data_IF_768164681430
#
_entry.id   IF_768164681430
#
_cell.length_a   1.000
_cell.length_b   1.000
_cell.length_c   1.000
_cell.angle_alpha   90.00
_cell.angle_beta   90.00
_cell.angle_gamma   90.00
#
_symmetry.space_group_name_H-M   'P 1'
#
loop_
_entity.id
_entity.type
_entity.pdbx_description
1 polymer ?
#
# COMPACT_ATOMS: atom_id res chain seq x y z
N UNK A 1 -2.94 9.63 -4.27
CA UNK A 1 -3.01 9.40 -3.07
C UNK A 1 -4.38 8.62 -3.13
N UNK A 2 -4.54 7.62 -2.09
CA UNK A 2 -5.94 6.89 -1.71
C UNK A 2 -6.03 7.17 0.07
N UNK A 3 -7.24 7.85 0.21
CA UNK A 3 -7.21 8.08 1.92
C UNK A 3 -8.01 7.01 2.18
N UNK A 4 -7.81 6.47 2.85
CA UNK A 4 -8.31 4.89 4.09
C UNK A 4 -8.63 5.44 5.26
N UNK A 5 -10.01 5.42 5.73
CA UNK A 5 -10.18 5.53 6.87
C UNK A 5 -10.31 4.11 7.46
N UNK A 6 -9.29 3.97 8.76
CA UNK A 6 -8.93 2.75 9.44
C UNK A 6 -9.51 2.74 10.84
N UNK A 7 -10.18 2.35 11.46
CA UNK A 7 -11.11 2.61 12.54
C UNK A 7 -10.20 2.05 13.80
N UNK A 8 -9.11 2.70 14.62
CA UNK A 8 -8.56 3.14 15.48
C UNK A 8 -9.13 3.92 16.35
N UNK A 9 -9.59 3.06 17.73
CA UNK A 9 -10.05 4.19 18.91
C UNK A 9 -8.76 4.72 19.48
N UNK A 10 -8.20 4.76 19.49
CA UNK A 10 -6.52 5.81 19.34
C UNK A 10 -6.86 7.03 18.74
N UNK A 11 -6.55 6.81 17.49
CA UNK A 11 -6.35 7.74 16.67
C UNK A 11 -7.73 8.73 16.34
N UNK A 12 -9.09 7.89 16.75
CA UNK A 12 -10.51 8.61 16.37
C UNK A 12 -10.40 9.33 17.69
N UNK A 13 -9.82 8.95 19.15
CA UNK A 13 -9.98 9.84 20.19
C UNK A 13 -9.18 11.35 20.00
N UNK A 14 -7.75 10.99 18.97
CA UNK A 14 -7.20 12.30 18.76
C UNK A 14 -7.65 12.93 18.29
N UNK A 15 -8.37 12.61 16.91
CA UNK A 15 -8.75 13.38 15.67
C UNK A 15 -10.26 13.73 16.17
N UNK A 16 -10.84 13.71 17.61
CA UNK A 16 -12.18 13.85 17.92
C UNK A 16 -11.72 15.06 19.03
N UNK A 17 -10.50 14.93 20.01
CA UNK A 17 -9.86 15.95 20.66
C UNK A 17 -9.96 16.99 20.00
N UNK A 18 -8.98 17.08 18.84
CA UNK A 18 -8.29 17.77 18.10
C UNK A 18 -9.34 18.60 17.34
N UNK A 19 -10.69 18.26 16.78
CA UNK A 19 -11.48 19.01 15.97
C UNK A 19 -12.35 19.41 17.42
N UNK A 20 -12.45 19.04 18.80
CA UNK A 20 -13.02 19.60 19.33
C UNK A 20 -12.34 20.57 20.42
N UNK A 21 -11.12 20.95 20.51
CA UNK A 21 -10.32 21.95 20.47
C UNK A 21 -10.53 23.21 19.67
N UNK A 22 -10.66 22.82 18.38
CA UNK A 22 -11.30 24.03 17.65
C UNK A 22 -12.01 25.02 17.95
N UNK A 23 -12.66 23.78 17.83
CA UNK A 23 -14.45 24.55 17.92
C UNK A 23 -14.39 24.84 19.66
N UNK A 24 -14.22 24.85 20.56
CA UNK A 24 -14.17 25.31 21.60
C UNK A 24 -13.17 26.54 21.45
N UNK A 25 -11.89 26.79 21.13
CA UNK A 25 -11.38 27.77 21.39
C UNK A 25 -10.86 28.35 20.08
N UNK A 26 -12.27 28.59 19.59
CA UNK A 26 -12.17 29.34 18.38
C UNK A 26 -11.70 30.49 17.82
N UNK A 27 -11.86 31.51 18.88
CA UNK A 27 -11.43 32.60 19.16
C UNK A 27 -9.58 32.93 19.46
N UNK A 28 -9.33 31.80 19.72
CA UNK A 28 -7.65 31.65 20.14
C UNK A 28 -7.02 30.97 19.30
N UNK A 29 -7.35 30.28 18.05
CA UNK A 29 -7.01 29.63 16.85
C UNK A 29 -6.57 30.60 15.77
N UNK A 30 -5.86 32.15 15.75
CA UNK A 30 -5.56 32.62 15.06
C UNK A 30 -4.31 32.69 15.86
N UNK A 31 -4.53 32.77 17.24
CA UNK A 31 -2.84 32.48 18.12
C UNK A 31 -2.21 31.30 17.63
N UNK A 32 -2.93 29.97 18.06
CA UNK A 32 -2.30 28.91 18.19
C UNK A 32 -1.75 28.49 16.41
N UNK A 33 -0.61 29.36 16.18
CA UNK A 33 0.28 28.55 14.89
C UNK A 33 0.72 27.39 15.84
N UNK A 34 0.08 26.04 15.21
CA UNK A 34 0.41 24.87 15.40
C UNK A 34 2.63 24.98 15.82
N UNK A 35 2.62 24.46 16.03
CA UNK A 35 4.37 24.45 16.19
C UNK A 35 5.22 23.85 14.85
N UNK A 36 4.92 24.28 13.64
CA UNK A 36 5.27 24.12 12.26
C UNK A 36 6.57 25.08 11.94
N UNK A 37 7.57 24.68 12.00
CA UNK A 37 9.04 25.66 12.62
C UNK A 37 8.73 26.25 11.62
N UNK A 38 8.40 27.14 10.41
CA UNK A 38 8.17 28.14 9.31
C UNK A 38 6.98 28.52 9.48
N UNK A 39 6.86 30.56 9.51
CA UNK A 39 5.79 31.01 9.32
C UNK A 39 5.34 30.45 7.91
N UNK A 40 4.44 30.78 7.74
CA UNK A 40 3.34 30.59 6.01
C UNK A 40 4.40 31.76 4.92
N UNK A 41 4.96 33.20 5.36
CA UNK A 41 4.98 34.25 4.50
C UNK A 41 6.13 33.71 4.14
N UNK A 42 7.18 33.45 4.78
CA UNK A 42 8.41 32.94 4.68
C UNK A 42 8.64 31.47 4.03
N UNK A 43 7.51 30.91 3.90
CA UNK A 43 7.14 29.68 3.13
C UNK A 43 7.10 29.56 1.78
N UNK A 44 6.05 30.93 1.74
CA UNK A 44 5.82 31.76 0.46
C UNK A 44 7.33 31.89 -0.48
N UNK A 45 8.04 32.79 0.31
CA UNK A 45 9.09 33.63 -0.46
C UNK A 45 10.10 32.83 -0.86
N UNK A 46 10.30 31.17 0.14
CA UNK A 46 11.22 30.20 -0.38
C UNK A 46 10.96 29.81 -1.58
N UNK A 47 9.74 29.61 -1.69
CA UNK A 47 9.51 28.39 -2.87
C UNK A 47 9.83 29.28 -4.41
N UNK A 48 8.87 30.69 -3.73
CA UNK A 48 9.32 31.67 -5.02
C UNK A 48 10.79 32.07 -5.37
N UNK A 49 11.66 31.59 -4.39
CA UNK A 49 13.38 31.85 -4.46
C UNK A 49 13.50 30.35 -5.39
N UNK A 50 13.54 29.22 -4.95
CA UNK A 50 13.85 28.19 -5.48
C UNK A 50 12.88 27.85 -6.76
N UNK A 51 11.99 28.40 -6.92
CA UNK A 51 11.63 28.03 -8.35
C UNK A 51 12.08 29.19 -9.40
N UNK A 52 12.52 30.10 -9.33
CA UNK A 52 13.48 31.15 -9.90
C UNK A 52 14.82 31.00 -10.02
N UNK A 53 15.53 30.52 -9.38
CA UNK A 53 17.09 30.26 -9.15
C UNK A 53 17.44 28.74 -9.43
N UNK A 54 16.59 27.83 -8.96
CA UNK A 54 16.70 26.76 -8.96
C UNK A 54 16.14 25.47 -10.24
N UNK A 55 17.37 25.28 -11.26
CA UNK A 55 16.52 24.24 -12.40
C UNK A 55 17.15 23.22 -12.44
N UNK A 56 16.96 22.55 -11.49
CA UNK A 56 18.10 21.07 -10.90
C UNK A 56 18.03 20.63 -12.24
N UNK A 57 19.10 19.80 -12.63
CA UNK A 57 19.05 18.79 -13.99
C UNK A 57 19.15 17.01 -13.34
N UNK A 58 19.08 16.27 -14.00
CA UNK A 58 19.72 14.73 -13.52
C UNK A 58 21.20 14.44 -13.68
N UNK A 59 21.60 13.96 -12.53
CA UNK A 59 22.80 13.16 -12.47
C UNK A 59 22.80 11.85 -13.42
N UNK A 60 24.31 11.69 -14.07
CA UNK A 60 24.08 10.45 -14.70
C UNK A 60 24.06 9.22 -13.83
N UNK A 61 24.59 9.11 -12.56
CA UNK A 61 24.39 7.97 -11.73
C UNK A 61 22.93 7.77 -11.88
N UNK A 62 21.77 8.65 -11.24
CA UNK A 62 20.48 9.21 -11.00
C UNK A 62 19.88 8.69 -12.60
N UNK A 63 19.88 8.72 -13.76
CA UNK A 63 19.38 8.63 -14.97
C UNK A 63 19.96 7.10 -15.59
N UNK A 64 20.94 6.21 -14.83
CA UNK A 64 21.33 4.60 -14.53
C UNK A 64 19.87 3.90 -14.17
N UNK A 65 19.78 4.79 -12.70
CA UNK A 65 18.81 4.07 -11.26
C UNK A 65 17.33 4.34 -12.45
N UNK A 66 17.01 5.40 -12.78
CA UNK A 66 16.05 5.06 -13.41
C UNK A 66 15.47 4.39 -14.43
N UNK A 67 16.45 4.21 -15.28
CA UNK A 67 16.57 3.14 -16.57
C UNK A 67 16.04 1.88 -15.89
N UNK A 68 17.13 1.56 -15.40
CA UNK A 68 17.01 0.07 -14.45
C UNK A 68 15.78 -0.17 -13.79
N UNK A 69 15.24 0.76 -12.76
CA UNK A 69 13.52 0.72 -12.79
C UNK A 69 12.50 0.53 -13.56
N UNK A 70 12.88 1.88 -14.22
CA UNK A 70 11.38 1.55 -15.30
C UNK A 70 11.56 0.10 -16.49
N UNK A 71 12.87 -0.22 -16.77
CA UNK A 71 12.52 -1.75 -17.40
C UNK A 71 12.38 -3.05 -16.70
N UNK A 72 12.59 -2.96 -14.99
CA UNK A 72 12.39 -4.01 -14.39
C UNK A 72 10.84 -3.40 -13.46
N UNK A 73 10.48 -2.52 -13.78
CA UNK A 73 8.57 -2.02 -13.71
C UNK A 73 7.69 -3.16 -14.64
N UNK A 74 8.64 -2.57 -16.13
CA UNK A 74 7.23 -2.87 -17.42
C UNK A 74 7.96 -4.50 -17.23
N UNK A 75 8.77 -5.12 -17.18
CA UNK A 75 9.07 -6.43 -17.00
C UNK A 75 8.34 -7.26 -16.20
N UNK A 76 7.91 -6.73 -14.90
CA UNK A 76 7.15 -6.97 -13.85
C UNK A 76 5.40 -7.04 -14.25
N UNK A 77 5.13 -6.32 -14.89
CA UNK A 77 4.06 -5.48 -15.39
C UNK A 77 3.68 -7.05 -16.82
N UNK A 78 4.60 -6.72 -17.35
CA UNK A 78 4.14 -8.28 -18.66
C UNK A 78 4.22 -9.82 -18.27
N UNK A 79 4.53 -10.12 -16.52
CA UNK A 79 4.72 -11.23 -16.02
C UNK A 79 3.95 -11.61 -15.69
N UNK A 80 3.47 -10.50 -14.90
CA UNK A 80 1.38 -10.14 -14.39
C UNK A 80 0.82 -10.33 -15.58
N UNK A 81 0.61 -9.77 -16.35
CA UNK A 81 -0.32 -9.99 -17.43
C UNK A 81 -0.07 -11.40 -18.18
N UNK A 82 0.67 -11.12 -18.24
CA UNK A 82 1.28 -12.97 -18.89
C UNK A 82 0.17 -14.52 -17.97
N UNK A 83 0.85 -14.07 -16.82
CA UNK A 83 -0.24 -14.67 -15.62
C UNK A 83 -1.88 -14.65 -15.45
N UNK A 84 -2.29 -12.90 -15.70
CA UNK A 84 -3.31 -13.44 -15.50
C UNK A 84 -4.27 -13.70 -16.74
N UNK A 85 -3.68 -13.43 -17.83
CA UNK A 85 -4.23 -14.06 -19.22
C UNK A 85 -4.26 -15.64 -19.03
N UNK A 86 -3.66 -16.06 -18.22
CA UNK A 86 -3.25 -17.82 -18.00
C UNK A 86 -4.74 -18.40 -17.36
N UNK A 87 -4.95 -17.25 -16.03
CA UNK A 87 -5.81 -18.00 -15.17
C UNK A 87 -7.31 -16.94 -15.70
N UNK A 88 -7.66 -16.59 -16.33
CA UNK A 88 -8.77 -16.42 -17.53
C UNK A 88 -9.22 -14.48 -16.68
N UNK A 89 -8.53 -14.25 -15.93
CA UNK A 89 -9.00 -13.12 -15.47
C UNK A 89 -8.43 -11.78 -16.51
N UNK A 90 -9.61 -11.22 -16.58
CA UNK A 90 -9.67 -9.67 -17.25
C UNK A 90 -8.83 -8.67 -16.08
N UNK A 91 -7.30 -8.94 -16.37
CA UNK A 91 -6.72 -7.90 -15.83
C UNK A 91 -6.56 -6.64 -16.20
N UNK A 92 -7.09 -5.74 -15.40
CA UNK A 92 -6.74 -4.30 -15.82
C UNK A 92 -6.15 -4.06 -15.16
N UNK A 93 -4.73 -4.53 -16.11
CA UNK A 93 -3.58 -3.64 -15.24
C UNK A 93 -2.83 -2.69 -16.16
N UNK A 94 -3.39 -1.73 -15.73
CA UNK A 94 -2.88 -0.18 -15.93
C UNK A 94 -1.77 -0.08 -16.67
N UNK A 95 -1.58 0.00 -18.07
CA UNK A 95 -0.21 0.09 -18.70
C UNK A 95 1.11 1.23 -17.66
N UNK A 96 2.03 0.40 -17.63
CA UNK A 96 2.90 1.66 -17.38
C UNK A 96 3.42 2.19 -18.63
N UNK A 97 3.39 3.50 -18.86
CA UNK A 97 3.74 4.76 -19.63
C UNK A 97 4.72 5.53 -19.24
N UNK A 98 5.31 6.20 -20.52
CA UNK A 98 6.70 6.73 -20.42
C UNK A 98 6.17 8.46 -19.52
N UNK A 99 4.83 8.48 -19.67
CA UNK A 99 4.75 9.58 -18.30
C UNK A 99 4.62 8.84 -17.21
N UNK A 100 4.98 8.29 -16.69
CA UNK A 100 4.81 7.78 -15.26
C UNK A 100 6.20 7.58 -14.87
N UNK A 101 7.44 7.64 -16.25
CA UNK A 101 8.70 7.68 -16.26
C UNK A 101 8.83 9.43 -15.81
N UNK A 102 8.40 10.06 -16.82
CA UNK A 102 8.51 11.78 -16.38
C UNK A 102 8.06 12.34 -15.35
N UNK A 103 6.84 11.65 -15.07
CA UNK A 103 6.33 12.01 -13.23
C UNK A 103 7.45 11.79 -12.70
N UNK A 104 8.06 10.72 -12.24
CA UNK A 104 8.92 10.62 -11.24
C UNK A 104 10.38 11.48 -11.48
N UNK A 105 10.83 11.62 -12.87
CA UNK A 105 12.00 12.66 -12.62
C UNK A 105 11.30 13.95 -12.30
N UNK A 106 10.30 14.66 -12.56
CA UNK A 106 9.64 15.90 -12.36
C UNK A 106 10.23 15.74 -10.81
N UNK A 107 9.19 14.52 -10.00
CA UNK A 107 9.11 14.52 -8.15
C UNK A 107 10.97 14.82 -7.94
N UNK A 108 12.07 14.02 -8.19
CA UNK A 108 13.19 14.46 -8.03
C UNK A 108 13.90 14.98 -8.20
N UNK A 109 13.43 15.88 -9.63
CA UNK A 109 13.77 17.28 -9.68
C UNK A 109 13.08 18.01 -8.73
N UNK A 110 12.07 17.68 -8.35
CA UNK A 110 11.43 18.60 -6.76
C UNK A 110 12.04 18.73 -5.86
N UNK A 111 12.07 17.54 -5.34
CA UNK A 111 13.64 16.83 -4.29
C UNK A 111 14.21 18.06 -4.18
N UNK A 112 14.85 17.86 -5.17
CA UNK A 112 16.71 18.47 -5.53
C UNK A 112 16.36 20.38 -5.60
N UNK A 113 15.19 20.36 -5.71
CA UNK A 113 14.64 21.78 -6.02
C UNK A 113 14.49 22.04 -4.53
N UNK A 114 13.93 21.39 -3.84
CA UNK A 114 13.33 22.13 -2.05
C UNK A 114 14.83 22.25 -1.56
N UNK A 115 16.30 21.30 -1.47
CA UNK A 115 17.39 21.48 -1.25
C UNK A 115 18.44 22.29 -1.41
N UNK A 116 17.56 23.20 -2.91
CA UNK A 116 18.26 24.20 -3.20
C UNK A 116 19.40 23.50 -4.27
N UNK A 117 19.78 22.39 -4.26
CA UNK A 117 20.47 21.51 -5.35
C UNK A 117 20.86 21.90 -6.69
N UNK A 118 21.55 22.14 -7.56
CA UNK A 118 21.65 22.22 -9.01
C UNK A 118 21.27 20.61 -9.81
N UNK A 119 21.55 19.83 -9.38
CA UNK A 119 21.79 18.36 -9.26
C UNK A 119 20.75 17.48 -8.73
N UNK A 120 19.90 16.63 -9.65
CA UNK A 120 18.87 15.74 -8.78
C UNK A 120 20.21 14.16 -8.73
N UNK A 121 20.67 13.97 -7.68
CA UNK A 121 21.33 13.21 -7.16
C UNK A 121 20.39 11.77 -6.95
N UNK A 122 20.72 10.41 -6.90
CA UNK A 122 20.15 9.01 -6.96
C UNK A 122 18.94 8.89 -5.88
N UNK A 123 19.61 9.49 -4.65
CA UNK A 123 19.13 9.28 -3.61
C UNK A 123 17.44 10.17 -3.74
N UNK A 124 17.49 11.41 -4.27
CA UNK A 124 16.49 11.92 -4.97
C UNK A 124 15.42 10.94 -5.99
N UNK A 125 15.75 10.14 -6.23
CA UNK A 125 15.54 9.20 -7.57
C UNK A 125 14.78 8.00 -6.31
N UNK A 126 15.73 7.38 -5.59
CA UNK A 126 15.17 6.63 -4.68
C UNK A 126 13.76 6.72 -3.94
N UNK A 127 13.85 8.08 -3.16
CA UNK A 127 12.64 8.62 -2.78
C UNK A 127 11.64 9.17 -3.33
N UNK A 128 11.71 9.34 -5.03
CA UNK A 128 10.87 9.79 -5.58
C UNK A 128 10.06 8.54 -6.34
N UNK A 129 10.97 7.11 -6.39
CA UNK A 129 10.51 5.79 -6.54
C UNK A 129 9.65 5.27 -5.50
N UNK A 130 10.16 5.92 -4.00
CA UNK A 130 9.15 5.16 -2.98
C UNK A 130 7.80 5.61 -2.58
N UNK A 131 8.05 7.15 -3.13
CA UNK A 131 6.85 8.12 -3.28
C UNK A 131 6.09 7.52 -4.03
N UNK A 132 6.20 6.95 -5.53
CA UNK A 132 5.60 6.76 -6.92
C UNK A 132 5.11 5.48 -6.06
N UNK A 133 5.80 4.01 -5.75
CA UNK A 133 5.20 3.29 -5.10
C UNK A 133 4.08 2.50 -4.39
N UNK A 134 4.28 3.82 -3.53
CA UNK A 134 2.88 4.27 -2.22
C UNK A 134 1.58 4.60 -3.27
N UNK A 135 2.26 5.80 -4.23
CA UNK A 135 1.02 5.81 -4.54
C UNK A 135 -0.13 4.79 -5.47
N UNK A 136 1.11 4.07 -6.27
CA UNK A 136 0.76 2.88 -7.28
C UNK A 136 0.05 1.47 -7.02
N UNK A 137 0.56 1.18 -5.58
CA UNK A 137 0.73 -0.47 -4.61
C UNK A 137 -0.61 0.07 -4.36
N UNK A 138 -0.84 1.08 -3.78
CA UNK A 138 -2.46 2.04 -3.06
C UNK A 138 -3.27 1.84 -3.76
N UNK A 139 -3.08 1.80 -5.42
CA UNK A 139 -3.98 1.87 -6.56
C UNK A 139 -4.51 0.63 -6.60
N UNK A 140 -3.00 -0.33 -7.01
CA UNK A 140 -3.49 -2.11 -7.40
C UNK A 140 -4.21 -2.65 -6.61
N UNK A 141 -4.05 -2.47 -5.45
CA UNK A 141 -4.83 -3.28 -4.15
C UNK A 141 -5.67 -2.70 -3.50
N UNK A 142 -6.41 -1.70 -4.62
CA UNK A 142 -7.89 -1.09 -4.42
C UNK A 142 -8.99 -1.65 -5.74
N UNK A 143 -8.14 -2.56 -6.33
CA UNK A 143 -9.34 -3.59 -6.98
C UNK A 143 -8.86 -4.36 -7.07
N UNK A 144 -7.91 -4.91 -5.59
CA UNK A 144 -7.96 -6.31 -4.71
C UNK A 144 -9.22 -5.75 -3.90
N UNK A 145 -10.51 -6.60 -3.96
CA UNK A 145 -11.18 -6.57 -3.27
C UNK A 145 -10.36 -7.72 -2.11
N UNK A 146 -11.02 -7.60 -0.85
CA UNK A 146 -10.39 -8.19 0.71
C UNK A 146 -10.14 -9.99 0.42
N UNK A 147 -9.58 -10.36 -0.36
CA UNK A 147 -10.20 -11.75 -0.83
C UNK A 147 -9.20 -11.98 -2.17
N UNK A 148 -8.67 -10.80 -2.72
CA UNK A 148 -7.69 -11.42 -3.95
C UNK A 148 -6.12 -11.51 -3.79
N UNK A 149 -5.98 -12.21 -4.24
CA UNK A 149 -4.19 -12.82 -4.24
C UNK A 149 -3.16 -11.94 -4.64
N UNK A 150 -3.82 -11.09 -6.04
CA UNK A 150 -3.20 -10.11 -6.66
C UNK A 150 -2.07 -9.24 -5.77
N UNK A 151 -2.76 -9.04 -5.09
CA UNK A 151 -1.84 -8.18 -4.09
C UNK A 151 -0.53 -8.99 -3.40
N UNK A 152 -0.23 -10.24 -3.97
CA UNK A 152 0.74 -10.75 -2.92
C UNK A 152 1.97 -11.23 -3.79
N UNK A 153 2.94 -11.16 -3.31
CA UNK A 153 4.22 -12.20 -4.00
C UNK A 153 3.92 -13.23 -4.54
N UNK A 154 4.35 -14.13 -5.62
CA UNK A 154 4.63 -15.35 -6.23
C UNK A 154 4.19 -16.37 -5.07
N UNK A 155 5.58 -16.19 -3.98
CA UNK A 155 5.89 -17.10 -2.82
C UNK A 155 4.76 -17.38 -1.85
N UNK A 156 4.27 -15.93 -1.25
CA UNK A 156 2.95 -15.83 -0.56
C UNK A 156 1.96 -16.30 -1.48
N UNK A 157 1.54 -16.09 -2.13
CA UNK A 157 0.73 -16.94 -3.17
C UNK A 157 0.43 -18.18 -2.96
N UNK A 158 1.83 -18.97 -3.33
CA UNK A 158 1.69 -20.19 -2.81
C UNK A 158 1.52 -21.03 -1.81
N UNK A 159 1.91 -20.27 -0.74
CA UNK A 159 1.96 -20.12 1.11
C UNK A 159 0.78 -20.30 1.51
N UNK A 160 -0.01 -19.50 0.83
CA UNK A 160 -1.19 -18.93 0.51
C UNK A 160 -2.37 -20.02 0.29
N UNK A 161 -1.92 -20.45 -0.89
CA UNK A 161 -2.68 -21.93 -1.94
C UNK A 161 -2.65 -23.54 -0.89
N UNK A 162 -1.47 -23.65 -0.33
CA UNK A 162 -0.91 -24.66 0.43
C UNK A 162 -1.96 -24.56 1.84
N UNK A 163 -1.96 -23.29 2.44
CA UNK A 163 -2.85 -23.15 3.79
C UNK A 163 -4.23 -23.64 3.08
N UNK A 164 -4.66 -23.48 2.18
CA UNK A 164 -6.13 -23.26 1.19
C UNK A 164 -6.72 -24.63 1.28
N UNK A 165 -5.67 -25.45 0.71
CA UNK A 165 -5.65 -26.86 -0.04
C UNK A 165 -5.94 -27.47 1.81
N UNK A 166 -4.81 -27.22 2.76
CA UNK A 166 -5.13 -28.26 3.96
C UNK A 166 -5.94 -27.73 5.15
N UNK A 167 -7.02 -26.27 5.05
CA UNK A 167 -7.93 -26.05 5.67
C UNK A 167 -8.98 -26.86 5.05
N UNK A 168 -9.13 -27.12 3.63
CA UNK A 168 -10.21 -27.94 3.06
C UNK A 168 -10.15 -29.10 3.01
N UNK A 169 -9.27 -29.99 3.24
CA UNK A 169 -8.69 -31.15 3.94
C UNK A 169 -8.96 -31.71 5.08
N UNK A 170 -8.64 -30.86 5.73
CA UNK A 170 -9.02 -30.79 7.46
C UNK A 170 -10.81 -30.19 8.21
N UNK A 171 -11.50 -29.92 7.74
CA UNK A 171 -12.60 -29.18 7.98
C UNK A 171 -13.66 -29.45 6.86
N UNK A 172 -14.12 -30.68 7.06
CA UNK A 172 -15.41 -31.75 6.30
C UNK A 172 -16.24 -30.37 6.10
N UNK A 173 -17.20 -30.25 5.22
CA UNK A 173 -18.05 -29.80 4.65
C UNK A 173 -19.60 -30.05 5.82
N UNK A 174 -20.22 -28.65 6.47
CA UNK A 174 -20.81 -28.83 7.66
C UNK A 174 -20.29 -28.85 8.75
N UNK A 175 -19.45 -28.76 8.88
CA UNK A 175 -18.14 -28.92 10.54
C UNK A 175 -18.16 -27.39 10.96
N UNK A 176 -18.14 -27.00 12.05
CA UNK A 176 -17.87 -25.89 12.54
C UNK A 176 -17.07 -25.72 13.82
N UNK A 177 -16.00 -25.33 13.32
CA UNK A 177 -14.71 -25.38 14.47
C UNK A 177 -14.23 -23.80 14.58
N UNK A 178 -13.96 -23.55 16.15
CA UNK A 178 -13.46 -22.32 16.44
C UNK A 178 -12.11 -21.81 15.83
N UNK A 179 -12.11 -20.57 15.33
CA UNK A 179 -10.88 -19.86 14.04
C UNK A 179 -9.74 -19.94 15.12
N UNK A 180 -9.73 -20.05 16.07
CA UNK A 180 -8.91 -19.60 17.36
C UNK A 180 -7.85 -20.94 17.09
N UNK A 181 -8.83 -22.37 17.45
CA UNK A 181 -7.99 -23.60 17.14
C UNK A 181 -7.31 -23.84 15.96
N UNK A 182 -7.86 -23.42 14.52
CA UNK A 182 -7.23 -23.88 13.32
C UNK A 182 -6.20 -22.19 13.30
N UNK A 183 -6.30 -21.16 13.61
CA UNK A 183 -5.37 -20.25 14.05
C UNK A 183 -3.78 -21.11 14.43
N UNK A 184 -4.02 -21.58 15.93
CA UNK A 184 -3.25 -22.19 17.04
C UNK A 184 -2.76 -23.42 16.16
N UNK A 185 -3.49 -24.26 15.03
CA UNK A 185 -2.66 -25.24 15.20
C UNK A 185 -1.61 -24.85 13.69
N UNK A 186 -2.62 -24.46 12.69
CA UNK A 186 -1.64 -23.97 11.54
C UNK A 186 0.04 -23.35 11.89
N UNK A 187 0.22 -22.12 13.11
CA UNK A 187 1.04 -21.61 13.46
C UNK A 187 1.92 -23.19 13.86
N UNK A 188 1.12 -23.56 15.05
CA UNK A 188 2.20 -24.35 16.18
C UNK A 188 2.40 -25.65 15.18
N UNK A 189 2.03 -26.14 14.84
CA UNK A 189 2.05 -27.59 13.67
C UNK A 189 2.74 -27.90 12.30
N UNK A 190 2.36 -26.61 11.81
CA UNK A 190 2.81 -26.25 10.14
C UNK A 190 4.02 -25.01 10.01
N UNK A 191 4.34 -24.44 10.78
CA UNK A 191 4.96 -22.97 10.94
C UNK A 191 4.71 -22.18 9.68
N UNK A 192 3.26 -21.85 9.38
CA UNK A 192 2.77 -21.13 8.46
C UNK A 192 2.80 -19.99 9.27
N UNK A 193 3.17 -18.45 8.37
CA UNK A 193 2.94 -17.53 8.80
C UNK A 193 1.62 -17.03 9.09
N UNK A 194 1.00 -16.78 10.08
CA UNK A 194 0.20 -15.60 10.59
C UNK A 194 -0.73 -15.08 9.27
N UNK A 195 -0.13 -14.31 8.98
CA UNK A 195 -0.89 -13.27 7.78
C UNK A 195 -1.16 -14.47 6.79
N UNK A 196 -0.56 -15.77 6.25
CA UNK A 196 -1.30 -16.70 5.27
C UNK A 196 -2.44 -16.85 5.90
N UNK A 197 -2.28 -17.34 6.86
CA UNK A 197 -3.60 -18.52 7.04
C UNK A 197 -4.54 -17.69 7.24
N UNK A 198 -4.44 -16.24 8.06
CA UNK A 198 -5.48 -15.24 7.81
C UNK A 198 -6.07 -14.94 6.35
N UNK A 199 -5.23 -14.75 5.54
CA UNK A 199 -5.53 -14.57 4.56
C UNK A 199 -6.48 -15.73 3.47
N UNK A 200 -5.95 -16.70 3.46
CA UNK A 200 -6.57 -18.65 3.11
C UNK A 200 -7.74 -17.96 3.63
N UNK A 201 -8.42 -18.08 5.02
CA UNK A 201 -9.74 -17.80 5.84
C UNK A 201 -10.28 -16.73 4.97
N UNK A 202 -9.44 -15.40 4.59
CA UNK A 202 -10.68 -14.81 3.86
C UNK A 202 -10.81 -15.14 2.43
N UNK A 203 -9.87 -15.48 2.06
CA UNK A 203 -9.84 -16.12 0.34
C UNK A 203 -10.93 -17.32 0.40
N UNK A 204 -11.37 -17.93 1.10
CA UNK A 204 -12.39 -19.20 1.57
C UNK A 204 -13.83 -18.72 1.81
N UNK A 205 -13.55 -17.48 2.87
CA UNK A 205 -14.86 -16.62 2.87
C UNK A 205 -15.27 -16.18 1.94
N UNK A 206 -15.06 -15.44 0.85
CA UNK A 206 -15.38 -14.60 -0.59
C UNK A 206 -15.64 -15.14 -1.52
N UNK A 207 -15.08 -16.96 -1.24
CA UNK A 207 -15.57 -17.65 -2.51
C UNK A 207 -16.96 -18.19 -1.68
N UNK A 208 -17.08 -18.01 -0.69
CA UNK A 208 -18.16 -18.69 -0.30
C UNK A 208 -18.31 -20.05 0.09
N UNK A 209 -17.37 -20.71 0.55
CA UNK A 209 -16.61 -21.40 1.33
C UNK A 209 -16.74 -21.61 2.51
N UNK A 210 -16.80 -21.07 3.38
CA UNK A 210 -16.44 -20.70 4.61
C UNK A 210 -17.46 -19.39 5.11
N UNK A 211 -18.13 -19.67 6.18
CA UNK A 211 -19.31 -18.39 7.01
C UNK A 211 -18.46 -18.01 8.39
N UNK A 212 -18.46 -17.33 8.93
CA UNK A 212 -17.99 -16.98 10.40
C UNK A 212 -19.79 -17.10 10.68
N UNK A 213 -19.06 -17.63 12.39
CA UNK A 213 -20.74 -17.28 12.74
C UNK A 213 -20.41 -16.46 14.02
N UNK A 214 -21.10 -16.25 14.91
CA UNK A 214 -20.51 -15.83 16.41
C UNK A 214 -19.74 -14.38 16.44
N UNK A 215 -19.88 -13.79 15.83
CA UNK A 215 -18.76 -12.68 16.12
C UNK A 215 -17.13 -13.13 15.54
N UNK A 216 -16.96 -13.89 13.91
CA UNK A 216 -15.67 -14.43 13.55
C UNK A 216 -15.18 -15.14 14.89
N UNK A 217 -15.95 -15.42 15.92
CA UNK A 217 -15.32 -16.85 16.73
C UNK A 217 -15.36 -18.61 15.71
N UNK A 218 -16.45 -18.71 14.93
CA UNK A 218 -16.84 -19.88 14.47
C UNK A 218 -16.54 -19.50 13.03
N UNK A 219 -16.09 -20.73 12.55
CA UNK A 219 -16.00 -20.90 10.92
C UNK A 219 -16.61 -22.03 10.64
N UNK A 220 -17.70 -21.85 9.99
CA UNK A 220 -18.41 -23.21 9.58
C UNK A 220 -18.55 -23.38 7.54
N UNK A 221 -18.10 -24.63 7.43
CA UNK A 221 -17.63 -25.17 6.20
C UNK A 221 -19.13 -24.83 5.85
N UNK A 222 -19.74 -24.63 4.26
CA UNK A 222 -21.02 -24.59 3.75
C UNK A 222 -20.53 -25.80 2.59
N UNK A 223 -19.46 -25.31 1.76
CA UNK A 223 -19.28 -26.28 0.69
C UNK A 223 -18.14 -26.63 0.10
#
# INVERSE_FOLDING_TARGET
>A
FIVRDIRDEAKDRAIARHILDIHINFSMAETSTPEGEINLLDLKRFISYCRSKCAPVLSEEAAEVLRNHYVGIRETHRTQKRLSTKNGGAGSSVPITIRQLEAIIRISESLAKMQLCYEATSDHVAEAIRLFKVSTLNAASTGALPGDLSSLGPDQVREVQAVEEQIKRRVPIGSTVPQKKIMDEFISLQGYSQFAVRKALQVLQNRGEIRFANQQKLVQRIN
#
